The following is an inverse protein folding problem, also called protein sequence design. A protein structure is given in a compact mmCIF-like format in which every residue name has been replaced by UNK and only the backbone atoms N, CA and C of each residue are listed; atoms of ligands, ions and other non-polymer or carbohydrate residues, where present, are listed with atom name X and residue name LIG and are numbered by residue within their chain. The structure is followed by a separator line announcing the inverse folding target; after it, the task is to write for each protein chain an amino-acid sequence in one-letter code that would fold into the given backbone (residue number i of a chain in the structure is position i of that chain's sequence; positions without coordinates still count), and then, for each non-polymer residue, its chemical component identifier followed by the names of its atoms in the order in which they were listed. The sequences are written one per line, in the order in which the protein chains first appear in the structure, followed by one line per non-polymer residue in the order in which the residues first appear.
data_IF_123155315341
#
_entry.id   IF_123155315341
#
_cell.length_a   1.000
_cell.length_b   1.000
_cell.length_c   1.000
_cell.angle_alpha   90.00
_cell.angle_beta   90.00
_cell.angle_gamma   90.00
#
_symmetry.space_group_name_H-M   'P 1'
#
loop_
_entity.id
_entity.type
_entity.pdbx_description
1 polymer ?
#
# COMPACT_ATOMS: atom_id res chain seq x y z
N UNK A 1 24.66 7.60 57.08
CA UNK A 1 24.03 8.50 56.60
C UNK A 1 23.84 7.51 54.95
N UNK A 2 24.74 6.70 54.69
CA UNK A 2 24.46 6.52 53.33
C UNK A 2 24.31 5.22 52.61
N UNK A 3 23.63 4.11 53.45
CA UNK A 3 22.63 3.10 52.90
C UNK A 3 21.90 3.30 52.45
N UNK A 4 20.86 4.23 52.83
CA UNK A 4 19.54 4.77 52.25
C UNK A 4 19.58 5.01 50.71
N UNK A 5 20.80 6.39 50.90
CA UNK A 5 20.48 7.08 49.75
C UNK A 5 20.91 6.12 48.53
N UNK A 6 22.08 5.34 48.73
CA UNK A 6 22.68 4.27 47.55
C UNK A 6 21.15 3.35 47.64
N UNK A 7 20.37 2.58 47.85
CA UNK A 7 19.33 1.50 47.90
C UNK A 7 18.76 2.52 46.96
N UNK A 8 18.45 3.78 47.18
CA UNK A 8 17.73 4.25 45.89
C UNK A 8 17.78 5.05 44.48
N UNK A 9 19.28 5.03 44.66
CA UNK A 9 20.10 5.29 43.39
C UNK A 9 20.02 3.78 42.53
N UNK A 10 20.37 3.17 43.76
CA UNK A 10 20.22 1.49 42.96
C UNK A 10 18.66 1.21 42.15
N UNK A 11 17.77 1.51 42.70
CA UNK A 11 16.60 1.35 41.86
C UNK A 11 15.99 2.28 41.26
N UNK A 12 16.69 3.24 41.28
CA UNK A 12 16.36 4.01 39.62
C UNK A 12 17.29 3.45 38.55
N UNK A 13 18.02 3.38 38.71
CA UNK A 13 18.86 2.40 37.86
C UNK A 13 18.14 1.42 37.31
N UNK A 14 17.46 0.55 38.30
CA UNK A 14 16.55 -0.62 38.00
C UNK A 14 15.57 -0.13 36.77
N UNK A 15 14.87 1.15 37.29
CA UNK A 15 13.77 1.50 37.22
C UNK A 15 14.12 1.97 35.25
N UNK A 16 15.32 2.60 35.18
CA UNK A 16 16.05 2.97 33.66
C UNK A 16 15.77 1.70 32.86
N UNK A 17 16.89 0.83 33.79
CA UNK A 17 16.87 -0.57 33.03
C UNK A 17 15.63 -1.46 32.45
N UNK A 18 14.78 -1.41 33.18
CA UNK A 18 13.42 -2.02 33.00
C UNK A 18 12.96 -0.96 31.91
N UNK A 19 12.87 0.07 32.10
CA UNK A 19 12.15 0.96 31.03
C UNK A 19 12.67 0.27 29.45
N UNK A 20 14.15 0.54 29.25
CA UNK A 20 14.92 0.55 28.34
C UNK A 20 14.98 -0.89 27.66
N UNK A 21 14.29 -2.19 28.72
CA UNK A 21 14.02 -3.57 28.03
C UNK A 21 12.48 -3.50 27.57
N UNK A 22 12.19 -2.78 27.89
CA UNK A 22 10.35 -2.40 27.64
C UNK A 22 10.56 -2.00 25.96
N UNK A 23 11.06 -1.00 25.99
CA UNK A 23 11.24 -0.22 24.87
C UNK A 23 11.63 -1.21 23.28
N UNK A 24 13.36 -1.65 23.37
CA UNK A 24 13.81 -2.88 23.08
C UNK A 24 12.56 -3.97 23.01
N UNK A 25 11.77 -4.21 23.31
CA UNK A 25 10.73 -5.47 23.10
C UNK A 25 9.87 -4.90 22.21
N UNK A 26 9.06 -3.35 22.43
CA UNK A 26 8.20 -3.09 21.80
C UNK A 26 8.77 -2.90 20.41
N UNK A 27 9.86 -2.63 20.30
CA UNK A 27 10.76 -2.50 18.92
C UNK A 27 10.65 -3.51 18.03
N UNK A 28 10.99 -4.69 18.94
CA UNK A 28 10.98 -5.98 18.07
C UNK A 28 9.81 -6.21 17.80
N UNK A 29 8.74 -6.07 18.44
CA UNK A 29 7.10 -6.17 18.06
C UNK A 29 6.86 -5.48 16.80
N UNK A 30 7.11 -4.17 16.91
CA UNK A 30 6.78 -3.57 15.78
C UNK A 30 7.49 -4.46 14.27
N UNK A 31 8.72 -4.39 14.35
CA UNK A 31 9.45 -5.45 13.80
C UNK A 31 9.30 -6.38 13.19
N UNK A 32 8.45 -7.49 14.05
CA UNK A 32 7.94 -8.34 13.76
C UNK A 32 6.45 -8.74 12.98
N UNK A 33 5.79 -7.36 13.48
CA UNK A 33 4.59 -6.98 12.97
C UNK A 33 4.86 -6.68 11.18
N UNK A 34 5.81 -6.01 11.25
CA UNK A 34 6.08 -5.48 10.24
C UNK A 34 6.76 -6.33 8.99
N UNK A 35 7.72 -7.17 9.38
CA UNK A 35 8.53 -8.28 8.62
C UNK A 35 7.70 -9.20 8.57
N UNK A 36 6.32 -9.56 8.97
CA UNK A 36 5.88 -10.66 9.10
C UNK A 36 5.47 -10.40 7.60
N UNK A 37 5.64 -11.54 6.65
CA UNK A 37 5.45 -11.15 5.41
C UNK A 37 3.52 -11.23 5.32
N UNK A 38 3.63 -9.89 4.56
CA UNK A 38 1.56 -10.14 4.22
C UNK A 38 1.47 -11.03 3.43
N UNK A 39 0.61 -11.79 4.44
CA UNK A 39 0.85 -13.23 3.56
C UNK A 39 0.02 -13.38 2.77
N UNK A 40 0.36 -13.16 1.31
CA UNK A 40 -0.33 -13.02 0.14
C UNK A 40 0.76 -12.88 -1.02
N UNK A 41 1.50 -14.29 -0.50
CA UNK A 41 2.78 -14.63 -1.49
C UNK A 41 1.67 -15.66 -2.10
N UNK A 42 1.24 -15.83 -3.45
CA UNK A 42 0.67 -16.70 -4.17
C UNK A 42 -0.48 -17.30 -3.96
N UNK A 43 -1.59 -16.61 -4.03
CA UNK A 43 -2.76 -17.07 -4.11
C UNK A 43 -3.94 -16.30 -5.04
N UNK A 44 -4.17 -16.51 -6.74
CA UNK A 44 -4.62 -15.56 -7.56
C UNK A 44 -6.01 -15.64 -7.05
N UNK A 45 -6.85 -16.16 -6.40
CA UNK A 45 -8.49 -16.02 -5.82
C UNK A 45 -8.64 -15.90 -4.40
N UNK A 46 -7.61 -14.83 -3.28
CA UNK A 46 -8.41 -14.23 -2.31
C UNK A 46 -8.14 -12.98 -1.79
N UNK A 47 -8.43 -12.03 -2.70
CA UNK A 47 -8.83 -10.89 -2.63
C UNK A 47 -9.16 -10.36 -1.01
N UNK A 48 -9.14 -10.31 -0.47
CA UNK A 48 -9.23 -9.82 1.32
C UNK A 48 -8.78 -8.52 1.24
N UNK A 49 -8.44 -7.74 -0.05
CA UNK A 49 -8.27 -6.47 0.24
C UNK A 49 -9.82 -6.01 0.00
N UNK A 50 -9.96 -4.90 0.66
CA UNK A 50 -11.53 -4.20 0.87
C UNK A 50 -11.90 -3.79 -0.24
N UNK A 51 -13.22 -4.60 -0.73
CA UNK A 51 -13.52 -4.96 -2.67
C UNK A 51 -13.09 -3.57 -3.14
N UNK A 52 -13.23 -2.18 -2.74
CA UNK A 52 -13.09 -0.94 -3.43
C UNK A 52 -11.35 -0.80 -3.05
N UNK A 53 -10.47 -1.57 -2.82
CA UNK A 53 -8.88 -1.03 -2.82
C UNK A 53 -8.30 -0.47 -4.23
N UNK A 54 -8.71 -1.10 -4.96
CA UNK A 54 -8.56 -0.26 -6.51
C UNK A 54 -8.62 0.92 -6.77
N UNK A 55 -9.89 1.57 -5.90
CA UNK A 55 -10.32 2.93 -5.86
C UNK A 55 -9.06 4.51 -5.35
N UNK A 56 -8.42 3.84 -4.44
CA UNK A 56 -7.21 4.51 -3.63
C UNK A 56 -6.03 4.41 -4.94
N UNK A 57 -6.29 3.73 -6.09
CA UNK A 57 -4.64 3.18 -6.48
C UNK A 57 -5.41 4.17 -7.97
N UNK A 58 -6.37 4.28 -8.10
CA UNK A 58 -6.91 4.94 -9.45
C UNK A 58 -6.72 6.08 -9.20
N UNK A 59 -7.32 6.79 -7.81
CA UNK A 59 -7.11 8.38 -7.59
C UNK A 59 -5.71 8.60 -7.46
N UNK A 60 -5.03 7.75 -7.19
CA UNK A 60 -3.07 8.26 -7.15
C UNK A 60 -2.76 8.10 -8.43
N UNK A 61 -3.20 6.99 -9.17
CA UNK A 61 -2.92 7.15 -10.63
C UNK A 61 -3.37 8.68 -11.29
N UNK A 62 -4.43 8.93 -10.91
CA UNK A 62 -5.14 9.65 -11.79
C UNK A 62 -4.09 11.12 -11.08
N UNK A 63 -4.22 11.09 -9.69
CA UNK A 63 -3.01 12.41 -9.17
C UNK A 63 -1.91 12.34 -9.95
N UNK A 64 -0.97 12.18 -10.26
CA UNK A 64 -0.17 11.53 -10.62
C UNK A 64 0.35 11.41 -11.87
N UNK A 65 -0.92 11.19 -12.90
CA UNK A 65 -0.60 11.74 -14.06
C UNK A 65 0.14 10.04 -14.36
N UNK A 66 -0.29 8.76 -13.89
CA UNK A 66 0.22 7.52 -14.22
C UNK A 66 -0.39 6.88 -15.28
N UNK A 67 0.74 6.20 -16.18
CA UNK A 67 0.42 5.69 -17.24
C UNK A 67 0.43 4.49 -16.75
N UNK A 68 -1.10 3.55 -17.20
CA UNK A 68 -0.94 2.23 -16.87
C UNK A 68 -0.89 1.25 -17.95
N UNK A 69 -0.58 0.18 -17.96
CA UNK A 69 -1.29 -0.50 -19.37
C UNK A 69 -2.27 -1.45 -18.91
N UNK A 70 -2.68 -1.91 -20.00
CA UNK A 70 -3.51 -3.36 -20.25
C UNK A 70 -4.15 -4.39 -18.88
N UNK A 71 -2.81 -4.74 -18.78
CA UNK A 71 -2.82 -5.69 -17.97
C UNK A 71 -2.70 -5.30 -16.53
N UNK A 72 -2.87 -4.27 -15.96
CA UNK A 72 -2.82 -3.59 -14.86
C UNK A 72 -4.15 -2.73 -14.49
N UNK A 73 -4.71 -2.11 -15.39
CA UNK A 73 -6.05 -1.52 -15.73
C UNK A 73 -7.06 -2.93 -15.32
N UNK A 74 -7.06 -4.10 -16.35
CA UNK A 74 -7.44 -5.28 -16.13
C UNK A 74 -7.54 -6.06 -14.91
N UNK A 75 -6.17 -5.65 -14.28
CA UNK A 75 -6.21 -5.98 -12.72
C UNK A 75 -6.81 -4.94 -11.95
N UNK A 76 -6.82 -4.00 -12.32
CA UNK A 76 -7.54 -2.93 -11.24
C UNK A 76 -9.53 -3.09 -11.04
N UNK A 77 -9.62 -2.82 -12.27
CA UNK A 77 -10.80 -2.93 -12.57
C UNK A 77 -11.83 -4.60 -13.08
N UNK A 78 -10.97 -5.16 -12.73
CA UNK A 78 -11.17 -6.89 -13.38
C UNK A 78 -11.77 -7.05 -14.81
N UNK A 79 -11.57 -6.32 -15.52
CA UNK A 79 -12.33 -5.92 -17.14
C UNK A 79 -11.35 -5.51 -17.98
N UNK A 80 -10.49 -6.30 -18.75
CA UNK A 80 -10.02 -5.57 -20.22
C UNK A 80 -10.55 -4.72 -20.55
N UNK A 81 -9.47 -3.13 -20.59
CA UNK A 81 -9.66 -2.07 -21.38
C UNK A 81 -10.22 -2.21 -22.78
N UNK A 82 -11.41 -2.06 -23.68
CA UNK A 82 -11.50 -2.29 -24.98
C UNK A 82 -12.17 -0.91 -25.79
N UNK A 83 -11.20 -0.12 -26.34
CA UNK A 83 -11.76 0.34 -27.60
C UNK A 83 -11.79 -0.34 -28.46
N UNK A 84 -13.60 0.46 -29.61
CA UNK A 84 -13.33 0.23 -30.55
C UNK A 84 -12.62 1.23 -31.85
N UNK A 85 -12.09 1.03 -33.02
CA UNK A 85 -10.99 1.34 -33.93
C UNK A 85 -10.73 2.66 -33.82
N UNK A 86 -11.94 3.34 -33.94
CA UNK A 86 -12.00 4.61 -33.74
C UNK A 86 -12.20 5.82 -32.51
N UNK A 87 -12.09 4.80 -31.46
CA UNK A 87 -12.24 5.34 -29.90
C UNK A 87 -11.05 4.98 -29.45
N UNK A 88 -10.45 6.03 -28.12
CA UNK A 88 -9.36 6.58 -27.54
C UNK A 88 -9.66 6.69 -26.20
N UNK A 89 -11.60 5.93 -25.80
CA UNK A 89 -11.60 6.41 -24.43
C UNK A 89 -12.37 5.40 -23.94
N UNK A 90 -11.80 4.32 -22.76
CA UNK A 90 -12.66 3.44 -21.95
C UNK A 90 -13.78 4.13 -21.17
N UNK A 91 -15.03 3.79 -20.50
CA UNK A 91 -15.45 4.34 -19.23
C UNK A 91 -15.79 3.50 -18.87
N UNK A 92 -15.55 3.02 -17.60
CA UNK A 92 -15.98 2.21 -16.50
C UNK A 92 -16.17 3.08 -15.39
N UNK A 93 -17.58 3.38 -14.75
CA UNK A 93 -18.36 3.78 -13.38
C UNK A 93 -17.35 5.15 -13.96
N UNK A 94 -17.12 6.05 -12.54
CA UNK A 94 -16.58 7.20 -12.33
C UNK A 94 -14.78 7.40 -13.47
N UNK A 95 -14.70 6.41 -13.60
CA UNK A 95 -13.22 6.50 -14.10
C UNK A 95 -13.40 6.20 -15.75
N UNK A 96 -12.34 7.28 -16.28
CA UNK A 96 -12.34 7.38 -17.93
C UNK A 96 -10.66 7.01 -17.91
N UNK A 97 -10.10 5.92 -19.03
CA UNK A 97 -9.16 5.08 -19.57
C UNK A 97 -8.89 6.09 -20.99
N UNK A 98 -8.33 6.75 -20.73
CA UNK A 98 -7.74 7.54 -22.61
C UNK A 98 -6.47 6.90 -22.60
N UNK A 99 -6.71 6.11 -23.85
CA UNK A 99 -4.99 5.65 -24.27
C UNK A 99 -4.79 6.68 -25.42
N UNK A 100 -3.12 6.89 -23.69
CA UNK A 100 -2.13 7.78 -24.62
C UNK A 100 -1.07 7.54 -25.08
N UNK A 101 -0.59 6.00 -25.20
CA UNK A 101 -0.02 5.60 -26.56
C UNK A 101 0.45 3.71 -26.13
N UNK A 102 2.03 3.79 -25.86
CA UNK A 102 2.29 2.35 -25.58
C UNK A 102 3.05 2.59 -24.57
N UNK A 103 2.92 1.17 -23.47
CA UNK A 103 4.25 1.03 -22.70
C UNK A 103 4.73 -0.13 -23.27
N UNK A 104 5.91 -0.42 -23.44
CA UNK A 104 6.48 -1.34 -24.22
C UNK A 104 5.46 -1.99 -24.95
N UNK A 105 5.25 -3.50 -25.07
CA UNK A 105 4.44 -4.24 -26.00
C UNK A 105 3.07 -3.47 -25.95
N UNK A 106 2.24 -3.16 -24.28
CA UNK A 106 0.77 -3.10 -24.51
C UNK A 106 0.50 -1.42 -24.80
N UNK A 107 -0.97 -1.37 -24.36
CA UNK A 107 -0.99 -0.07 -24.67
C UNK A 107 -1.15 0.44 -23.15
N UNK A 108 -0.94 2.03 -23.13
CA UNK A 108 -1.09 3.18 -22.13
C UNK A 108 -2.12 3.65 -22.12
N UNK A 109 -2.81 3.70 -20.89
CA UNK A 109 -3.71 4.50 -20.46
C UNK A 109 -3.28 4.87 -19.44
N UNK A 110 -4.61 6.60 -19.63
CA UNK A 110 -4.30 7.40 -18.36
C UNK A 110 -5.55 7.68 -17.68
N UNK A 111 -5.63 7.54 -16.01
CA UNK A 111 -6.84 7.60 -15.83
C UNK A 111 -7.03 9.29 -15.54
N UNK A 112 -8.76 9.28 -15.67
CA UNK A 112 -8.97 10.34 -14.87
C UNK A 112 -10.55 10.53 -14.72
N UNK A 113 -11.05 11.09 -14.02
CA UNK A 113 -12.34 11.11 -13.06
C UNK A 113 -13.63 11.37 -14.64
N UNK A 114 -14.42 11.16 -14.77
CA UNK A 114 -15.59 11.42 -15.41
C UNK A 114 -16.18 12.93 -14.02
N UNK A 115 -16.41 13.63 -14.81
CA UNK A 115 -16.90 14.95 -13.96
C UNK A 115 -18.13 15.29 -13.99
#
# INVERSE_FOLDING_TARGET
MSTVQDLRMMSEFRAIAAGLNAIATALQQLTATLSEPRQSRTNPKATSLHPLWYLEVLEQACSQDWQLTTEEVEQLIGVKPHCHKDEMVCERGSWCFTKVGKLGGQIAWQVSKLS
#
